data_IF_697529317426
#
_entry.id   IF_697529317426
#
_cell.length_a   1.000
_cell.length_b   1.000
_cell.length_c   1.000
_cell.angle_alpha   90.00
_cell.angle_beta   90.00
_cell.angle_gamma   90.00
#
_symmetry.space_group_name_H-M   'P 1'
#
loop_
_entity.id
_entity.type
_entity.pdbx_description
1 polymer ?
#
# COMPACT_ATOMS: atom_id res chain seq x y z
N UNK A 1 -1.77 35.23 -46.27
CA UNK A 1 -1.85 34.57 -44.55
C UNK A 1 -2.99 34.11 -44.61
N UNK A 2 -3.22 32.80 -44.86
CA UNK A 2 -4.28 31.78 -44.90
C UNK A 2 -5.53 31.97 -43.51
N UNK A 3 -5.82 32.63 -43.21
CA UNK A 3 -7.02 33.18 -41.88
C UNK A 3 -7.74 31.56 -42.11
N UNK A 4 -7.59 30.87 -42.77
CA UNK A 4 -8.45 29.56 -42.89
C UNK A 4 -7.59 28.71 -42.00
N UNK A 5 -6.17 28.42 -42.19
CA UNK A 5 -5.62 27.54 -41.39
C UNK A 5 -5.71 27.89 -40.20
N UNK A 6 -5.82 29.18 -39.85
CA UNK A 6 -5.65 29.80 -38.29
C UNK A 6 -6.67 29.08 -37.66
N UNK A 7 -7.78 29.16 -38.37
CA UNK A 7 -9.28 28.77 -37.75
C UNK A 7 -9.46 27.13 -37.22
N UNK A 8 -8.45 26.22 -38.12
CA UNK A 8 -8.63 25.01 -37.56
C UNK A 8 -7.63 24.63 -36.64
N UNK A 9 -6.36 25.69 -36.64
CA UNK A 9 -5.69 25.33 -35.38
C UNK A 9 -6.35 25.58 -34.27
N UNK A 10 -7.31 26.74 -33.97
CA UNK A 10 -7.86 26.81 -33.09
C UNK A 10 -8.91 25.83 -32.43
N UNK A 11 -9.66 25.18 -33.46
CA UNK A 11 -10.65 24.13 -33.18
C UNK A 11 -9.72 22.98 -32.61
N UNK A 12 -8.42 22.59 -32.83
CA UNK A 12 -7.58 21.39 -32.72
C UNK A 12 -7.19 22.01 -30.79
N UNK A 13 -7.42 23.03 -30.10
CA UNK A 13 -7.33 23.16 -28.79
C UNK A 13 -8.32 23.13 -27.97
N UNK A 14 -9.40 22.82 -28.39
CA UNK A 14 -10.39 22.75 -27.99
C UNK A 14 -11.12 20.99 -27.13
N UNK A 15 -10.02 20.25 -27.27
CA UNK A 15 -10.51 19.49 -26.89
C UNK A 15 -10.58 19.53 -25.12
N UNK A 16 -11.95 19.13 -24.72
CA UNK A 16 -12.57 18.91 -23.50
C UNK A 16 -11.68 18.15 -22.98
N UNK A 17 -10.20 18.65 -22.00
CA UNK A 17 -9.67 17.79 -21.06
C UNK A 17 -10.54 17.20 -19.81
N UNK A 18 -11.43 16.19 -19.90
CA UNK A 18 -12.09 15.06 -19.16
C UNK A 18 -11.71 15.15 -17.74
N UNK A 19 -11.73 16.19 -17.03
CA UNK A 19 -11.20 16.11 -15.55
C UNK A 19 -11.95 14.95 -14.62
N UNK A 20 -11.18 13.72 -14.51
CA UNK A 20 -10.94 12.71 -14.10
C UNK A 20 -11.47 12.65 -12.38
N UNK A 21 -12.54 12.90 -12.01
CA UNK A 21 -13.15 13.23 -10.89
C UNK A 21 -12.69 11.64 -9.83
N UNK A 22 -12.05 12.31 -9.20
CA UNK A 22 -11.57 11.49 -7.84
C UNK A 22 -12.78 11.37 -6.74
N UNK A 23 -13.19 10.18 -6.45
CA UNK A 23 -14.20 9.82 -5.42
C UNK A 23 -13.80 9.98 -4.17
N UNK A 24 -13.37 8.69 -3.51
CA UNK A 24 -13.42 8.78 -2.07
C UNK A 24 -11.68 8.53 -2.37
N UNK A 25 -11.00 9.64 -1.42
CA UNK A 25 -9.31 9.75 -1.31
C UNK A 25 -9.27 8.95 0.25
N UNK A 26 -8.50 8.40 0.68
CA UNK A 26 -8.05 7.79 2.09
C UNK A 26 -6.32 8.51 2.84
N UNK A 27 -5.88 9.03 3.32
CA UNK A 27 -5.51 9.79 4.02
C UNK A 27 -4.16 8.60 4.23
N UNK A 28 -3.54 7.78 3.35
CA UNK A 28 -2.42 7.13 3.95
C UNK A 28 -2.82 6.03 2.86
N UNK A 29 -1.24 5.64 2.35
CA UNK A 29 -1.32 3.88 2.15
C UNK A 29 -0.73 2.95 2.71
N UNK A 30 -0.44 2.91 4.35
CA UNK A 30 -0.15 2.20 5.03
C UNK A 30 -0.44 2.91 6.82
N UNK A 31 -0.67 2.03 7.82
CA UNK A 31 -1.30 2.81 8.86
C UNK A 31 -0.44 2.18 9.70
N UNK A 32 0.61 3.04 10.97
CA UNK A 32 0.61 2.07 12.03
C UNK A 32 0.44 2.59 13.00
N UNK A 33 -0.29 1.59 13.97
CA UNK A 33 -0.53 1.24 15.63
C UNK A 33 0.38 1.01 16.87
N UNK A 34 0.76 1.82 16.84
CA UNK A 34 2.13 1.79 18.09
C UNK A 34 1.29 1.79 19.50
N UNK A 35 1.90 0.43 20.01
CA UNK A 35 1.19 -0.22 21.43
C UNK A 35 0.51 0.78 22.48
N UNK A 36 1.33 2.18 22.63
CA UNK A 36 1.00 2.76 23.74
C UNK A 36 -0.05 3.60 23.17
N UNK A 37 -0.47 3.67 21.90
CA UNK A 37 -1.64 4.57 21.22
C UNK A 37 -3.05 4.10 21.79
N UNK A 38 -3.82 4.94 22.09
CA UNK A 38 -5.26 4.73 22.20
C UNK A 38 -5.83 4.30 21.67
N UNK A 39 -5.30 5.13 19.92
CA UNK A 39 -6.54 4.41 19.08
C UNK A 39 -5.38 5.29 18.00
N UNK A 40 -5.78 4.84 16.35
CA UNK A 40 -5.33 5.46 15.45
C UNK A 40 -6.53 5.78 14.02
N UNK A 41 -6.00 6.97 14.15
CA UNK A 41 -6.89 7.76 13.21
C UNK A 41 -6.88 7.71 11.37
N UNK A 42 -7.54 7.41 10.88
CA UNK A 42 -7.22 7.30 9.56
C UNK A 42 -8.44 8.39 8.99
N UNK A 43 -8.46 9.26 8.18
CA UNK A 43 -9.04 9.83 7.63
C UNK A 43 -9.46 9.74 5.65
N UNK A 44 -10.94 9.79 5.92
CA UNK A 44 -11.56 9.58 4.91
C UNK A 44 -11.99 10.52 3.94
N UNK A 45 -12.05 11.09 2.62
CA UNK A 45 -12.32 12.52 2.19
C UNK A 45 -13.16 12.03 0.89
N UNK A 46 -14.18 12.86 0.69
CA UNK A 46 -15.19 12.12 -0.71
C UNK A 46 -14.78 13.69 -1.45
N UNK A 47 -13.73 13.60 -2.34
CA UNK A 47 -13.65 15.02 -3.43
C UNK A 47 -15.12 14.95 -4.71
N UNK A 48 -15.77 13.84 -4.51
CA UNK A 48 -16.68 14.13 -5.90
C UNK A 48 -18.35 14.89 -5.24
N UNK A 49 -18.97 15.08 -6.18
CA UNK A 49 -20.26 15.26 -6.18
C UNK A 49 -21.44 14.56 -5.34
N UNK A 50 -20.96 13.76 -5.74
CA UNK A 50 -21.72 12.76 -5.14
C UNK A 50 -21.64 11.93 -3.94
N UNK A 51 -22.62 11.27 -3.20
CA UNK A 51 -22.19 10.49 -2.09
C UNK A 51 -21.73 8.95 -2.20
N UNK A 52 -21.16 8.28 -1.02
CA UNK A 52 -20.78 7.07 -0.88
C UNK A 52 -21.13 6.46 -0.01
N UNK A 53 -21.24 5.11 -0.01
CA UNK A 53 -21.04 4.34 1.47
C UNK A 53 -19.70 3.62 1.44
N UNK A 54 -19.30 3.92 2.52
CA UNK A 54 -18.00 3.35 3.12
C UNK A 54 -18.45 2.31 4.26
N UNK A 55 -17.33 1.22 3.67
CA UNK A 55 -17.77 -0.23 4.28
C UNK A 55 -16.18 -0.35 4.82
N UNK A 56 -16.53 -0.56 6.27
CA UNK A 56 -14.72 -0.77 6.65
C UNK A 56 -14.81 -2.16 7.85
N UNK A 57 -13.34 -2.87 7.53
CA UNK A 57 -13.24 -3.67 8.30
C UNK A 57 -12.28 -4.32 8.73
N UNK A 58 -11.30 -4.85 9.33
CA UNK A 58 -9.75 -5.68 9.66
C UNK A 58 -10.34 -6.86 9.21
N UNK A 59 -9.14 -7.31 8.59
CA UNK A 59 -8.46 -8.57 7.57
C UNK A 59 -7.27 -9.25 8.40
N UNK A 60 -7.30 -10.45 8.62
CA UNK A 60 -5.88 -10.94 8.69
C UNK A 60 -4.87 -10.07 7.54
N UNK A 61 -3.26 -10.39 8.18
CA UNK A 61 -2.13 -9.59 7.20
C UNK A 61 -2.05 -10.94 6.14
N UNK A 62 -2.51 -12.06 6.19
CA UNK A 62 -2.37 -13.57 4.78
C UNK A 62 -2.39 -13.03 3.57
N UNK A 63 -2.94 -12.15 3.29
CA UNK A 63 -3.15 -11.51 1.69
C UNK A 63 -1.66 -10.64 1.31
N UNK A 64 -0.73 -10.07 2.62
CA UNK A 64 0.31 -9.96 2.28
C UNK A 64 1.41 -10.90 1.94
N UNK A 65 2.41 -10.85 1.27
CA UNK A 65 3.19 -11.85 1.18
C UNK A 65 4.32 -11.12 1.81
N UNK A 66 4.81 -12.37 2.80
CA UNK A 66 5.91 -12.19 3.89
C UNK A 66 5.11 -12.06 5.16
N UNK A 67 4.25 -11.45 5.42
CA UNK A 67 3.26 -11.70 6.44
C UNK A 67 3.44 -13.27 7.26
N UNK A 68 3.32 -13.26 8.28
CA UNK A 68 3.45 -13.88 9.53
C UNK A 68 2.21 -14.04 9.87
N UNK A 69 1.45 -15.25 9.44
CA UNK A 69 -0.04 -15.37 10.16
C UNK A 69 -0.23 -15.12 11.41
N UNK A 70 -0.59 -14.47 12.21
CA UNK A 70 -1.13 -14.24 13.31
C UNK A 70 -2.27 -14.88 13.79
N UNK A 71 -2.32 -16.02 12.98
CA UNK A 71 -3.87 -16.72 12.64
C UNK A 71 -5.12 -16.27 12.47
N UNK A 72 -6.46 -16.48 12.54
CA UNK A 72 -7.21 -15.81 12.17
C UNK A 72 -7.93 -14.49 12.98
N UNK A 73 -7.13 -14.76 14.21
CA UNK A 73 -7.99 -13.34 15.20
C UNK A 73 -7.24 -12.61 14.86
N UNK A 74 -8.30 -11.18 14.35
CA UNK A 74 -8.41 -9.68 14.62
C UNK A 74 -8.15 -8.72 15.69
N UNK A 75 -7.09 -8.33 16.41
CA UNK A 75 -7.19 -8.01 17.68
C UNK A 75 -7.76 -6.70 17.39
N UNK A 76 -8.45 -6.32 16.47
CA UNK A 76 -8.75 -4.48 16.20
C UNK A 76 -10.46 -4.59 15.76
N UNK A 77 -10.59 -3.39 15.89
CA UNK A 77 -11.76 -2.46 16.00
C UNK A 77 -12.01 -1.32 15.24
N UNK A 78 -12.50 -1.10 14.44
CA UNK A 78 -12.43 0.32 12.93
C UNK A 78 -14.14 0.57 13.38
N UNK A 79 -14.16 1.80 13.76
CA UNK A 79 -15.29 2.79 13.74
C UNK A 79 -15.41 3.68 12.89
N UNK A 80 -16.24 4.06 12.21
CA UNK A 80 -17.57 3.42 12.50
C UNK A 80 -17.34 2.29 11.01
N UNK A 81 -17.88 0.91 11.66
CA UNK A 81 -17.98 0.15 10.32
C UNK A 81 -18.52 0.44 9.30
N UNK A 82 -19.87 1.33 9.18
CA UNK A 82 -20.52 1.57 7.57
C UNK A 82 -21.17 3.13 8.19
N UNK A 83 -20.92 3.92 7.35
CA UNK A 83 -21.31 5.14 7.28
C UNK A 83 -21.48 5.56 5.68
N UNK A 84 -22.46 6.55 5.48
CA UNK A 84 -22.66 7.52 4.82
C UNK A 84 -21.53 8.76 4.17
N UNK A 85 -21.09 8.93 3.42
CA UNK A 85 -20.11 9.81 3.35
C UNK A 85 -20.82 10.89 2.08
N UNK A 86 -21.36 12.02 2.20
CA UNK A 86 -21.69 13.15 1.87
C UNK A 86 -20.39 13.76 0.58
N UNK A 87 -21.46 14.37 -0.34
CA UNK A 87 -20.28 15.20 -1.01
C UNK A 87 -19.34 16.16 -0.37
N UNK A 88 -18.38 15.88 -1.21
CA UNK A 88 -17.24 17.26 -0.22
C UNK A 88 -16.87 17.16 1.08
N UNK A 89 -16.99 16.02 1.43
CA UNK A 89 -17.42 15.99 3.17
C UNK A 89 -15.47 15.07 3.35
N UNK A 90 -14.96 15.01 4.84
CA UNK A 90 -14.42 13.96 5.38
C UNK A 90 -14.77 13.88 6.81
N UNK A 91 -14.47 12.34 6.90
CA UNK A 91 -14.93 11.58 8.11
C UNK A 91 -13.71 10.93 8.41
N UNK A 92 -13.48 10.53 9.92
CA UNK A 92 -12.03 9.62 10.23
C UNK A 92 -12.61 8.54 10.83
N UNK A 93 -11.99 7.64 10.14
CA UNK A 93 -12.27 6.34 11.13
C UNK A 93 -11.43 5.93 12.08
N UNK A 94 -11.60 5.52 13.26
CA UNK A 94 -11.15 5.10 14.13
C UNK A 94 -10.75 3.56 14.73
N UNK A 95 -9.28 3.24 14.45
CA UNK A 95 -8.99 1.84 14.82
C UNK A 95 -8.30 1.70 16.32
N UNK A 96 -8.89 0.99 16.85
CA UNK A 96 -8.27 0.55 18.32
C UNK A 96 -8.24 -1.15 18.53
N UNK A 97 -7.21 -0.78 19.32
CA UNK A 97 -6.46 -2.23 19.48
C UNK A 97 -7.53 -3.32 20.88
N UNK A 98 -8.22 -4.36 20.56
CA UNK A 98 -9.11 -4.89 22.02
C UNK A 98 -8.02 -5.76 22.99
N UNK A 99 -7.02 -5.34 22.61
CA UNK A 99 -6.60 -6.28 23.69
C UNK A 99 -5.17 -7.64 23.90
N UNK A 100 -6.00 -8.88 22.42
CA UNK A 100 -5.74 -9.75 23.09
C UNK A 100 -4.35 -9.67 22.04
N UNK A 101 -3.31 -10.79 22.91
CA UNK A 101 -1.76 -10.46 23.27
C UNK A 101 -1.35 -10.51 21.67
N UNK A 102 -0.60 -9.71 21.18
CA UNK A 102 0.61 -9.64 20.30
C UNK A 102 1.76 -10.07 20.45
N UNK A 103 2.76 -10.75 19.49
CA UNK A 103 4.06 -10.38 19.99
C UNK A 103 4.78 -9.50 20.55
N UNK A 104 5.52 -9.52 21.45
CA UNK A 104 6.28 -7.91 21.83
C UNK A 104 7.81 -7.65 21.10
N UNK A 105 8.19 -8.93 20.31
CA UNK A 105 9.17 -8.67 19.83
C UNK A 105 9.59 -8.19 18.33
N UNK A 106 8.67 -8.08 17.71
CA UNK A 106 8.56 -8.16 15.85
C UNK A 106 6.67 -7.23 16.32
N UNK A 107 6.72 -6.55 14.82
CA UNK A 107 5.61 -6.13 14.40
C UNK A 107 4.75 -6.90 13.75
N UNK A 108 3.40 -6.70 14.12
CA UNK A 108 2.40 -7.77 13.44
C UNK A 108 1.71 -6.68 12.19
N UNK A 109 1.12 -7.93 11.57
CA UNK A 109 0.69 -7.18 10.01
C UNK A 109 -0.71 -7.87 10.21
N UNK A 110 -1.74 -6.76 10.00
CA UNK A 110 -2.91 -6.50 9.42
C UNK A 110 -3.66 -6.09 7.99
N UNK A 111 -4.70 -5.66 8.05
CA UNK A 111 -5.22 -5.63 7.20
C UNK A 111 -6.34 -4.69 7.30
N UNK A 112 -6.13 -3.03 6.86
CA UNK A 112 -7.70 -2.28 6.83
C UNK A 112 -8.20 -2.34 5.39
N UNK A 113 -9.28 -2.84 5.95
CA UNK A 113 -10.17 -2.59 4.17
C UNK A 113 -10.92 -1.96 4.45
N UNK A 114 -10.86 -0.71 3.58
CA UNK A 114 -11.84 0.46 3.00
C UNK A 114 -12.72 0.27 1.79
N UNK A 115 -14.52 0.01 1.96
CA UNK A 115 -14.56 -0.25 0.35
C UNK A 115 -15.44 1.12 0.10
N UNK A 116 -14.97 1.88 -0.75
CA UNK A 116 -16.21 2.94 -1.08
C UNK A 116 -17.48 2.29 -2.89
N UNK A 117 -18.69 1.96 -1.83
CA UNK A 117 -19.65 1.77 -2.73
C UNK A 117 -20.52 3.06 -3.32
N UNK A 118 -20.63 3.09 -4.38
CA UNK A 118 -21.53 3.99 -5.04
C UNK A 118 -22.59 4.13 -4.73
N UNK A 119 -23.35 5.57 -4.23
CA UNK A 119 -24.66 5.43 -3.97
C UNK A 119 -25.83 5.43 -5.58
N UNK A 120 -26.71 5.06 -5.44
CA UNK A 120 -27.69 5.22 -6.44
C UNK A 120 -28.87 3.68 -6.87
N UNK A 121 -29.10 4.03 -7.51
CA UNK A 121 -29.58 2.43 -8.43
C UNK A 121 -28.92 2.41 -9.54
N UNK A 122 -28.47 0.86 -9.86
CA UNK A 122 -28.25 1.01 -11.00
C UNK A 122 -28.99 1.45 -12.04
N UNK A 123 -28.68 2.71 -13.34
CA UNK A 123 -29.48 2.52 -14.37
C UNK A 123 -29.26 1.92 -15.60
N UNK A 124 -30.28 1.43 -16.14
CA UNK A 124 -30.48 0.65 -17.69
C UNK A 124 -28.75 1.14 -18.47
N UNK A 125 -27.99 -0.09 -18.44
CA UNK A 125 -26.95 0.40 -19.43
C UNK A 125 -25.80 0.96 -18.76
N UNK A 126 -25.71 0.98 -17.91
CA UNK A 126 -24.77 1.68 -16.77
C UNK A 126 -24.01 0.84 -16.03
N UNK A 127 -22.67 0.35 -16.41
CA UNK A 127 -21.36 0.09 -15.09
C UNK A 127 -20.99 0.73 -13.90
N UNK A 128 -21.92 0.34 -12.65
CA UNK A 128 -21.56 1.37 -11.43
C UNK A 128 -20.17 -0.16 -10.71
N UNK A 129 -18.74 0.48 -10.60
CA UNK A 129 -17.92 -0.29 -9.92
C UNK A 129 -18.10 0.64 -8.51
N UNK A 130 -17.97 -0.41 -7.61
CA UNK A 130 -17.27 -0.55 -5.80
C UNK A 130 -15.77 -0.57 -5.88
N UNK A 131 -15.33 0.20 -5.27
CA UNK A 131 -13.68 -0.28 -4.67
C UNK A 131 -13.40 0.15 -3.30
N UNK A 132 -13.13 -1.50 -3.94
CA UNK A 132 -12.09 -1.91 -1.85
C UNK A 132 -10.97 -1.95 -2.16
N UNK A 133 -10.27 -0.97 -1.32
CA UNK A 133 -8.88 -0.22 -0.92
C UNK A 133 -8.36 -1.25 0.05
N UNK A 134 -7.49 -2.08 -0.07
CA UNK A 134 -6.97 -2.73 1.40
C UNK A 134 -5.72 -2.84 1.53
N UNK A 135 -5.53 -1.64 2.74
CA UNK A 135 -4.20 -1.15 3.12
C UNK A 135 -3.38 -1.83 4.05
N UNK A 136 -2.42 -1.62 4.71
CA UNK A 136 -1.51 -2.24 5.37
C UNK A 136 -1.60 -1.63 6.80
N UNK A 137 -2.17 -2.54 7.98
CA UNK A 137 -2.01 -2.47 9.25
C UNK A 137 -1.27 -2.99 10.09
N UNK A 138 -0.36 -1.86 10.30
CA UNK A 138 1.03 -2.56 11.37
C UNK A 138 1.04 -2.05 12.75
N UNK A 139 0.65 -3.16 13.27
CA UNK A 139 0.90 -3.10 15.14
C UNK A 139 2.27 -2.92 15.42
N UNK A 140 2.96 -1.75 16.17
CA UNK A 140 4.02 -1.49 16.57
C UNK A 140 4.28 -1.61 18.22
N UNK A 141 5.23 -2.79 18.68
CA UNK A 141 5.22 -2.95 20.15
C UNK A 141 6.25 -1.80 20.39
N UNK A 142 6.07 -1.30 21.59
CA UNK A 142 6.98 -0.18 22.01
C UNK A 142 8.34 -0.68 22.57
N UNK A 143 9.57 -0.21 22.60
CA UNK A 143 10.72 -0.72 23.21
C UNK A 143 11.80 -1.84 21.74
N UNK A 144 11.02 -1.80 20.73
CA UNK A 144 11.86 -2.36 19.44
C UNK A 144 13.00 -2.13 19.01
N UNK A 145 13.91 -3.09 18.65
CA UNK A 145 15.23 -2.36 18.59
C UNK A 145 15.77 -1.67 17.32
N UNK A 146 16.70 -0.82 17.00
CA UNK A 146 16.51 -0.25 15.60
C UNK A 146 15.62 0.74 15.32
N UNK A 147 16.40 1.48 14.11
CA UNK A 147 15.45 2.43 13.33
C UNK A 147 14.31 1.61 12.38
N UNK A 148 12.94 2.19 12.29
CA UNK A 148 12.51 1.54 11.50
C UNK A 148 12.91 2.20 10.17
N UNK A 149 12.93 3.15 10.24
CA UNK A 149 13.55 3.89 8.74
C UNK A 149 14.80 2.80 7.87
N UNK A 150 15.72 2.72 9.07
CA UNK A 150 17.04 2.02 8.21
C UNK A 150 16.66 0.71 8.22
N UNK A 151 15.74 -0.07 8.46
CA UNK A 151 15.87 -1.72 8.86
C UNK A 151 15.69 -2.25 7.46
N UNK A 152 15.28 -1.43 6.18
CA UNK A 152 15.47 -1.83 5.12
C UNK A 152 17.39 -1.87 4.94
N UNK A 153 18.25 -1.34 5.17
CA UNK A 153 19.46 -1.60 5.07
C UNK A 153 20.39 -2.98 5.35
N UNK A 154 19.78 -3.29 6.55
CA UNK A 154 20.09 -4.41 6.97
C UNK A 154 19.41 -5.75 6.55
N UNK A 155 18.94 -6.01 5.26
CA UNK A 155 18.12 -6.54 4.46
C UNK A 155 19.75 -7.36 4.13
N UNK A 156 19.56 -8.64 4.46
CA UNK A 156 20.51 -9.96 3.64
C UNK A 156 20.45 -10.33 2.50
N UNK A 157 21.00 -10.34 1.76
CA UNK A 157 20.72 -10.65 -0.24
C UNK A 157 21.27 -12.12 -0.10
N UNK A 158 21.04 -13.00 -0.71
CA UNK A 158 21.43 -13.88 -1.06
C UNK A 158 21.21 -14.75 -1.98
N UNK A 159 21.82 -14.85 -2.95
CA UNK A 159 22.09 -15.30 -4.48
C UNK A 159 22.07 -16.44 -4.36
N UNK A 160 21.43 -17.02 -5.33
CA UNK A 160 21.21 -18.37 -5.91
C UNK A 160 21.07 -18.76 -6.98
N UNK A 161 21.79 -19.82 -8.24
CA UNK A 161 21.10 -20.25 -9.26
C UNK A 161 19.89 -19.98 -9.90
N UNK A 162 18.99 -20.30 -8.75
CA UNK A 162 17.52 -20.16 -8.94
C UNK A 162 17.17 -18.69 -8.71
N UNK A 163 18.08 -17.57 -8.47
CA UNK A 163 17.16 -16.66 -8.17
C UNK A 163 18.19 -15.72 -7.08
N UNK A 164 17.10 -14.72 -6.26
CA UNK A 164 17.81 -13.82 -5.00
C UNK A 164 16.69 -14.53 -4.29
N UNK A 165 17.14 -14.36 -2.72
CA UNK A 165 16.58 -14.37 -1.77
C UNK A 165 17.28 -13.47 -0.72
N UNK A 166 16.08 -12.95 0.16
CA UNK A 166 16.08 -11.61 0.97
C UNK A 166 15.80 -12.11 2.56
N UNK A 167 16.89 -12.42 3.46
CA UNK A 167 16.46 -11.94 4.68
C UNK A 167 16.29 -10.76 5.88
N UNK A 168 14.97 -10.76 6.29
CA UNK A 168 15.01 -9.05 6.68
C UNK A 168 15.72 -9.87 8.50
N UNK A 169 16.53 -9.83 9.29
CA UNK A 169 17.03 -9.44 10.62
C UNK A 169 16.27 -8.50 11.28
N UNK A 170 15.70 -8.09 10.69
CA UNK A 170 15.16 -6.77 12.01
C UNK A 170 13.75 -7.02 12.35
N UNK A 171 13.27 -6.18 13.53
CA UNK A 171 11.47 -6.61 13.99
C UNK A 171 10.34 -6.00 13.38
N UNK A 172 10.96 -5.07 12.07
CA UNK A 172 9.96 -4.12 11.11
C UNK A 172 9.57 -5.34 9.76
N UNK A 173 8.74 -4.74 9.54
CA UNK A 173 7.88 -5.00 7.84
C UNK A 173 8.59 -3.79 6.92
N UNK A 174 9.55 -4.49 5.67
CA UNK A 174 10.31 -4.27 4.87
C UNK A 174 9.56 -4.19 3.56
N UNK A 175 9.13 -2.78 3.16
CA UNK A 175 8.51 -2.66 1.61
C UNK A 175 9.08 -2.64 0.96
N UNK A 176 9.41 -3.32 -0.24
CA UNK A 176 10.69 -3.17 -1.14
C UNK A 176 9.63 -2.73 -2.65
N UNK A 177 9.93 -1.30 -2.72
CA UNK A 177 9.01 -0.81 -4.16
C UNK A 177 9.60 -1.32 -5.77
N UNK A 178 10.93 -1.12 -5.42
CA UNK A 178 11.80 -1.43 -6.95
C UNK A 178 13.15 -2.68 -6.43
N UNK A 179 12.95 -3.60 -7.10
CA UNK A 179 14.14 -4.27 -7.37
C UNK A 179 14.89 -4.12 -8.36
N UNK A 180 16.09 -4.41 -8.63
CA UNK A 180 16.65 -3.61 -9.61
C UNK A 180 17.87 -5.07 -9.53
N UNK A 181 18.62 -5.59 -10.89
CA UNK A 181 19.44 -6.39 -10.58
C UNK A 181 20.36 -6.13 -12.19
N UNK A 182 21.76 -5.82 -11.84
CA UNK A 182 22.75 -5.22 -13.15
C UNK A 182 21.76 -4.14 -13.63
N UNK A 183 21.55 -3.29 -13.04
CA UNK A 183 20.63 -2.04 -13.44
C UNK A 183 19.20 -2.42 -14.19
N UNK A 184 19.16 -3.61 -14.54
CA UNK A 184 17.73 -4.01 -15.01
C UNK A 184 16.52 -3.61 -13.97
N UNK A 185 15.16 -3.20 -14.34
CA UNK A 185 13.93 -3.41 -13.59
C UNK A 185 13.93 -5.03 -13.72
N UNK A 186 13.78 -5.35 -11.98
CA UNK A 186 12.43 -6.92 -12.06
C UNK A 186 11.75 -6.61 -11.08
N UNK A 187 10.71 -6.32 -12.14
CA UNK A 187 9.32 -6.19 -12.00
C UNK A 187 9.09 -7.23 -10.91
N UNK A 188 9.30 -7.70 -9.89
CA UNK A 188 8.31 -8.70 -9.39
C UNK A 188 7.03 -8.29 -8.95
N UNK A 189 5.68 -9.10 -9.67
CA UNK A 189 4.55 -9.30 -8.86
C UNK A 189 4.52 -9.66 -7.72
N UNK A 190 4.38 -9.06 -6.68
CA UNK A 190 4.02 -9.33 -5.38
C UNK A 190 5.38 -9.49 -4.29
N UNK A 191 5.39 -9.02 -3.49
CA UNK A 191 6.41 -8.81 -2.19
C UNK A 191 7.34 -10.17 -1.96
N UNK A 192 8.11 -9.87 -1.20
CA UNK A 192 8.79 -11.28 -0.90
C UNK A 192 8.23 -12.48 0.01
N UNK A 193 8.12 -13.07 -0.85
CA UNK A 193 7.96 -14.76 0.47
C UNK A 193 9.07 -15.07 1.08
N UNK A 194 9.54 -14.75 2.42
CA UNK A 194 10.12 -15.40 3.37
C UNK A 194 10.01 -17.45 2.58
N UNK A 195 11.06 -17.81 1.59
CA UNK A 195 10.98 -18.72 0.87
C UNK A 195 10.33 -18.77 -0.12
N UNK A 196 10.39 -18.46 -0.94
CA UNK A 196 10.27 -18.88 -3.01
C UNK A 196 10.97 -18.31 -3.50
N UNK A 197 11.41 -19.03 -4.25
CA UNK A 197 12.45 -18.83 -5.30
C UNK A 197 12.23 -17.97 -6.86
N UNK A 198 13.41 -16.49 -6.83
CA UNK A 198 13.30 -15.71 -7.75
C UNK A 198 14.06 -16.75 -8.96
N UNK A 199 13.18 -17.59 -10.03
CA UNK A 199 13.90 -18.44 -10.82
C UNK A 199 14.75 -17.19 -11.68
N UNK A 200 15.93 -17.58 -12.18
CA UNK A 200 16.91 -16.44 -12.78
C UNK A 200 17.13 -17.15 -14.41
N UNK A 201 16.98 -16.62 -14.97
CA UNK A 201 17.50 -16.45 -16.66
C UNK A 201 18.46 -15.98 -16.81
N UNK A 202 19.52 -16.90 -16.71
CA UNK A 202 20.71 -16.65 -17.60
C UNK A 202 21.94 -15.25 -17.07
N UNK A 203 22.94 -15.56 -16.80
CA UNK A 203 24.53 -14.94 -16.81
C UNK A 203 24.51 -13.86 -15.47
N UNK A 204 25.75 -13.95 -14.69
CA UNK A 204 26.47 -13.34 -13.88
C UNK A 204 26.00 -12.21 -13.22
N UNK A 205 25.49 -11.54 -11.83
CA UNK A 205 24.96 -10.26 -11.23
C UNK A 205 25.56 -10.49 -9.83
N UNK A 206 25.97 -9.04 -10.18
CA UNK A 206 26.30 -8.84 -8.56
C UNK A 206 24.67 -7.67 -8.18
N UNK A 207 24.58 -7.96 -6.73
CA UNK A 207 23.01 -6.89 -6.38
C UNK A 207 22.91 -5.72 -6.15
N UNK A 208 22.57 -5.26 -6.24
CA UNK A 208 22.48 -3.87 -5.53
C UNK A 208 21.01 -2.99 -5.44
N UNK A 209 20.32 -2.93 -4.32
CA UNK A 209 18.78 -2.71 -4.23
C UNK A 209 18.62 -0.70 -3.44
N UNK A 210 18.37 -0.48 -4.89
CA UNK A 210 17.81 1.21 -4.62
C UNK A 210 16.14 1.26 -3.65
N UNK A 211 16.56 1.15 -2.58
CA UNK A 211 15.37 1.92 -1.92
C UNK A 211 15.29 3.66 -1.84
N UNK A 212 14.18 4.51 -1.64
CA UNK A 212 13.84 5.52 -2.25
C UNK A 212 14.43 6.42 -1.13
N UNK A 213 16.04 7.15 -1.29
CA UNK A 213 16.78 7.37 -0.22
C UNK A 213 18.12 6.92 -0.29
N UNK A 214 18.96 6.90 -1.79
CA UNK A 214 20.04 6.73 -2.09
C UNK A 214 21.11 5.53 -0.88
N UNK A 215 20.65 4.46 -1.46
CA UNK A 215 22.03 3.44 -1.22
C UNK A 215 22.68 3.02 -2.43
N UNK A 216 23.98 4.09 -2.79
CA UNK A 216 24.64 3.74 -4.05
C UNK A 216 25.63 2.67 -2.64
N UNK A 217 26.06 1.22 -2.98
CA UNK A 217 26.90 0.47 -2.66
C UNK A 217 27.70 -0.42 -3.81
N UNK A 218 28.68 0.76 -4.18
CA UNK A 218 29.99 -0.04 -5.36
C UNK A 218 30.94 -1.16 -4.43
N UNK A 219 30.32 -1.95 -4.25
CA UNK A 219 31.15 -3.14 -4.01
C UNK A 219 32.54 -3.33 -4.93
N UNK A 220 33.69 -2.96 -5.32
CA UNK A 220 35.12 -2.60 -5.50
C UNK A 220 35.43 -4.14 -5.55
N UNK A 221 35.99 -4.44 -6.21
CA UNK A 221 36.71 -6.02 -6.53
C UNK A 221 37.12 -5.74 -8.69
#
# INVERSE_FOLDING_TARGET
MNKFFLRWAICWFLLPVSWAQAGVVIGGTRFIYHAGAPALSVPVSNHSDAFWLIDTHILPGDRWTGAKSAGNSTPFVVTPPLFMLSARQENTLRVVYTGEPLPADRESLFTLSIAAIPSGKPEANRVQMAFRSALKLLYRPDGLAGEPQQAYRHLVWNLTPDGATVRNPTPYYVTLFLLRANGAPRITPGWLRLLQRVKRTGADTRFAALCAGKVLMTMGG
#
